data_IF_624854371658
#
_entry.id   IF_624854371658
#
_cell.length_a   1.000
_cell.length_b   1.000
_cell.length_c   1.000
_cell.angle_alpha   90.00
_cell.angle_beta   90.00
_cell.angle_gamma   90.00
#
_symmetry.space_group_name_H-M   'P 1'
#
loop_
_entity.id
_entity.type
_entity.pdbx_description
1 polymer ?
#
# COMPACT_ATOMS: atom_id res chain seq x y z
N UNK A 1 -12.00 -6.10 -16.88
CA UNK A 1 -10.81 -5.98 -15.85
C UNK A 1 -11.16 -4.63 -15.31
N UNK A 2 -12.59 -5.31 -14.62
CA UNK A 2 -13.77 -3.81 -14.07
C UNK A 2 -13.48 -3.74 -12.35
N UNK A 3 -12.76 -4.95 -11.42
CA UNK A 3 -13.19 -4.77 -10.05
C UNK A 3 -12.37 -5.58 -9.24
N UNK A 4 -10.55 -5.89 -10.07
CA UNK A 4 -9.48 -6.27 -9.15
C UNK A 4 -9.14 -5.64 -7.85
N UNK A 5 -9.99 -4.21 -8.19
CA UNK A 5 -9.55 -3.98 -6.05
C UNK A 5 -11.19 -4.31 -4.90
N UNK A 6 -11.78 -4.90 -5.82
CA UNK A 6 -12.99 -5.32 -5.23
C UNK A 6 -12.39 -6.84 -4.23
N UNK A 7 -11.83 -7.72 -5.41
CA UNK A 7 -10.91 -8.98 -4.98
C UNK A 7 -9.76 -8.72 -3.47
N UNK A 8 -9.26 -7.54 -3.95
CA UNK A 8 -8.09 -7.12 -3.16
C UNK A 8 -8.58 -6.55 -1.65
N UNK A 9 -9.67 -5.90 -2.03
CA UNK A 9 -10.23 -5.49 -0.35
C UNK A 9 -11.14 -6.99 0.41
N UNK A 10 -11.87 -7.57 -0.12
CA UNK A 10 -11.95 -8.69 0.53
C UNK A 10 -10.77 -9.69 0.59
N UNK A 11 -9.72 -9.87 -0.24
CA UNK A 11 -8.37 -10.22 0.27
C UNK A 11 -8.07 -9.75 1.51
N UNK A 12 -8.24 -8.04 1.97
CA UNK A 12 -8.04 -7.79 2.90
C UNK A 12 -8.13 -7.84 4.18
N UNK A 13 -9.63 -8.10 4.17
CA UNK A 13 -10.58 -8.59 5.23
C UNK A 13 -10.27 -9.88 5.56
N UNK A 14 -9.92 -10.83 4.80
CA UNK A 14 -9.34 -12.15 5.06
C UNK A 14 -7.95 -12.38 5.74
N UNK A 15 -7.18 -11.28 5.42
CA UNK A 15 -5.85 -11.06 5.90
C UNK A 15 -5.72 -10.24 7.43
N UNK A 16 -6.70 -9.12 7.55
CA UNK A 16 -7.00 -8.61 8.39
C UNK A 16 -7.54 -9.71 10.39
N UNK A 17 -8.45 -10.62 9.11
CA UNK A 17 -8.65 -12.11 10.57
C UNK A 17 -7.53 -12.95 10.62
N UNK A 18 -7.04 -13.12 10.00
CA UNK A 18 -5.73 -14.43 9.89
C UNK A 18 -4.54 -14.12 10.45
N UNK A 19 -4.01 -12.68 10.57
CA UNK A 19 -3.05 -11.84 10.46
C UNK A 19 -2.76 -10.50 10.82
N UNK A 20 -3.79 -9.83 11.10
CA UNK A 20 -4.49 -8.48 12.15
C UNK A 20 -3.93 -7.25 11.29
N UNK A 21 -4.49 -6.21 11.66
CA UNK A 21 -4.79 -5.07 10.71
C UNK A 21 -3.31 -4.44 10.25
N UNK A 22 -2.74 -4.73 10.69
CA UNK A 22 -1.01 -3.90 10.11
C UNK A 22 -0.99 -5.32 8.74
N UNK A 23 -1.23 -6.33 8.92
CA UNK A 23 -0.74 -6.94 7.79
C UNK A 23 -1.54 -6.28 6.46
N UNK A 24 -3.11 -6.23 7.20
CA UNK A 24 -3.99 -6.27 5.69
C UNK A 24 -3.58 -4.83 5.40
N UNK A 25 -3.47 -4.01 6.46
CA UNK A 25 -3.09 -2.43 5.75
C UNK A 25 -1.39 -2.39 4.80
N UNK A 26 -0.91 -3.50 5.37
CA UNK A 26 0.73 -3.39 4.63
C UNK A 26 0.34 -4.09 2.95
N UNK A 27 -0.43 -5.42 2.71
CA UNK A 27 -1.36 -5.56 1.76
C UNK A 27 -2.40 -4.68 0.90
N UNK A 28 -3.34 -3.98 1.54
CA UNK A 28 -3.98 -3.14 0.71
C UNK A 28 -4.17 -1.92 0.14
N UNK A 29 -2.77 -1.44 1.52
CA UNK A 29 -3.15 0.26 1.68
C UNK A 29 -0.99 0.23 0.79
N UNK A 30 -0.46 -0.65 1.25
CA UNK A 30 1.21 -0.63 0.89
C UNK A 30 1.72 -1.26 -0.29
N UNK A 31 0.71 -2.27 -0.43
CA UNK A 31 1.20 -3.14 -2.17
C UNK A 31 0.04 -2.32 -2.84
N UNK A 32 -0.81 -2.55 -2.68
CA UNK A 32 -2.11 -2.90 -3.68
C UNK A 32 -2.49 -1.29 -4.15
N UNK A 33 -2.88 -0.21 -3.28
CA UNK A 33 -2.86 1.16 -3.81
C UNK A 33 -2.15 1.15 -4.42
N UNK A 34 -0.84 1.62 -3.62
CA UNK A 34 0.34 2.18 -4.09
C UNK A 34 0.88 1.82 -5.57
N UNK A 35 0.59 0.60 -6.04
CA UNK A 35 0.75 -0.38 -7.40
C UNK A 35 -0.75 0.56 -8.38
N UNK A 36 -1.57 0.44 -7.87
CA UNK A 36 -2.80 1.42 -8.61
C UNK A 36 -2.87 2.65 -8.62
N UNK A 37 -2.07 3.56 -7.88
CA UNK A 37 -2.30 4.93 -8.04
C UNK A 37 -0.85 5.25 -9.25
N UNK A 38 0.26 4.51 -9.04
CA UNK A 38 1.41 4.28 -10.22
C UNK A 38 0.81 3.91 -11.85
N UNK A 39 -0.21 2.64 -12.03
CA UNK A 39 -0.88 2.53 -13.04
C UNK A 39 -1.75 3.30 -13.57
N UNK A 40 -2.44 4.23 -12.75
CA UNK A 40 -3.36 5.18 -13.06
C UNK A 40 -3.00 6.37 -13.38
N UNK A 41 -1.78 6.79 -13.07
CA UNK A 41 -0.94 7.73 -13.86
C UNK A 41 -0.99 8.02 -14.94
N UNK A 42 -1.26 6.73 -15.14
CA UNK A 42 -0.51 6.91 -17.33
C UNK A 42 -1.64 6.08 -17.73
N UNK A 43 -2.81 5.19 -16.82
CA UNK A 43 -3.93 4.63 -17.63
C UNK A 43 -5.20 5.10 -17.19
N UNK A 44 -5.91 6.21 -18.32
CA UNK A 44 -6.99 6.21 -17.59
C UNK A 44 -8.16 6.03 -17.28
N UNK A 45 -8.69 4.39 -17.64
CA UNK A 45 -9.33 3.48 -16.76
C UNK A 45 -9.13 3.40 -15.79
N UNK A 46 -7.77 3.41 -15.31
CA UNK A 46 -7.74 3.07 -13.59
C UNK A 46 -7.78 4.21 -12.92
N UNK A 47 -7.77 5.12 -13.70
CA UNK A 47 -8.05 6.59 -12.69
C UNK A 47 -9.69 6.74 -12.55
N UNK A 48 -10.29 6.39 -13.22
CA UNK A 48 -11.56 6.39 -13.20
C UNK A 48 -12.40 5.33 -11.79
N UNK A 49 -11.52 4.57 -11.64
CA UNK A 49 -12.10 3.44 -10.48
C UNK A 49 -11.38 3.71 -9.47
N UNK A 50 -10.35 4.76 -9.05
CA UNK A 50 -9.49 4.91 -8.08
C UNK A 50 -9.96 5.19 -7.05
N UNK A 51 -11.60 6.50 -7.15
CA UNK A 51 -12.39 6.97 -6.37
C UNK A 51 -13.20 5.96 -5.31
N UNK A 52 -13.55 5.13 -6.32
CA UNK A 52 -13.99 3.81 -5.43
C UNK A 52 -13.36 2.67 -4.63
N UNK A 53 -12.27 3.07 -5.38
CA UNK A 53 -11.38 2.19 -4.57
C UNK A 53 -10.95 2.79 -3.31
N UNK A 54 -10.57 4.49 -3.09
CA UNK A 54 -10.21 4.71 -2.00
C UNK A 54 -11.55 4.71 -0.89
N UNK A 55 -12.52 5.33 -1.24
CA UNK A 55 -13.72 5.13 -0.40
C UNK A 55 -14.29 3.75 -0.09
N UNK A 56 -13.39 2.26 -0.58
CA UNK A 56 -14.15 1.43 -0.08
C UNK A 56 -12.86 1.51 0.81
N UNK A 57 -11.74 1.51 0.94
CA UNK A 57 -10.14 1.59 1.50
C UNK A 57 -11.02 2.38 3.20
N UNK A 58 -11.49 3.39 2.75
CA UNK A 58 -12.11 4.62 3.96
C UNK A 58 -13.58 3.60 5.03
N UNK A 59 -14.15 2.60 4.09
CA UNK A 59 -15.17 1.72 5.34
C UNK A 59 -14.49 0.70 5.67
N UNK A 60 -13.58 -0.02 5.01
CA UNK A 60 -12.84 -1.10 5.79
C UNK A 60 -12.19 -0.58 6.62
N UNK A 61 -10.95 0.35 7.25
CA UNK A 61 -10.39 0.62 7.95
C UNK A 61 -10.62 2.14 8.44
N UNK A 62 -10.69 1.98 10.05
CA UNK A 62 -10.95 3.42 10.75
C UNK A 62 -9.95 4.21 10.68
N UNK A 63 -9.72 5.48 10.00
CA UNK A 63 -8.94 6.77 9.50
C UNK A 63 -7.65 6.80 11.00
N UNK A 64 -7.90 6.24 11.79
CA UNK A 64 -6.63 6.39 13.40
C UNK A 64 -5.81 4.97 12.81
N UNK A 65 -6.73 4.18 12.43
CA UNK A 65 -5.69 2.58 12.29
C UNK A 65 -4.50 3.05 10.42
N UNK A 66 -5.72 3.70 9.79
CA UNK A 66 -4.69 4.06 8.40
C UNK A 66 -3.36 5.04 9.09
N UNK A 67 -3.79 5.94 9.81
CA UNK A 67 -2.63 6.64 10.12
C UNK A 67 -1.60 6.40 10.75
N UNK A 68 -1.56 5.86 11.90
CA UNK A 68 -0.87 4.50 12.55
C UNK A 68 -0.05 3.86 11.30
N UNK A 69 -0.67 3.37 10.47
CA UNK A 69 0.35 2.20 9.56
C UNK A 69 1.10 3.38 8.87
N UNK A 70 0.38 4.61 7.82
CA UNK A 70 1.17 5.31 7.61
C UNK A 70 2.25 6.11 8.10
N UNK A 71 2.34 6.24 9.43
CA UNK A 71 3.02 6.65 10.80
C UNK A 71 4.36 5.74 10.51
N UNK A 72 4.11 4.47 10.50
CA UNK A 72 5.41 3.40 11.08
C UNK A 72 5.55 3.02 9.74
N UNK A 73 5.20 2.79 8.81
CA UNK A 73 5.66 2.48 6.97
C UNK A 73 7.12 2.66 6.82
N UNK A 74 7.79 1.62 6.79
CA UNK A 74 9.49 2.33 5.69
C UNK A 74 9.36 1.87 4.90
N UNK A 75 8.57 0.38 4.16
CA UNK A 75 8.56 0.48 2.54
C UNK A 75 7.59 0.28 2.21
N UNK A 76 6.77 0.48 0.83
CA UNK A 76 5.93 -0.01 0.16
C UNK A 76 6.32 -1.21 -0.81
N UNK A 77 4.85 -2.25 -1.16
CA UNK A 77 4.90 -3.37 -2.09
C UNK A 77 5.33 -4.22 -1.35
N UNK A 78 5.04 -5.83 -2.13
CA UNK A 78 5.42 -6.80 -1.13
C UNK A 78 5.49 -7.04 -0.15
N UNK A 79 7.50 -6.40 -0.52
CA UNK A 79 8.20 -7.03 0.51
C UNK A 79 7.90 -6.14 2.01
N UNK A 80 7.34 -4.58 1.41
CA UNK A 80 7.22 -4.14 3.17
C UNK A 80 5.89 -5.07 3.83
N UNK A 81 5.16 -5.83 3.25
CA UNK A 81 4.21 -6.52 4.29
C UNK A 81 4.70 -7.80 4.65
N UNK A 82 5.65 -8.47 3.84
CA UNK A 82 6.16 -10.10 4.14
C UNK A 82 6.93 -10.33 4.84
N UNK A 83 8.18 -9.09 4.66
CA UNK A 83 9.32 -9.44 4.84
C UNK A 83 9.22 -9.02 6.25
N UNK A 84 9.87 -9.61 7.50
CA UNK A 84 10.29 -8.86 8.72
C UNK A 84 11.30 -8.23 8.13
N UNK A 85 11.88 -6.77 9.06
CA UNK A 85 12.72 -5.99 8.95
C UNK A 85 14.03 -6.40 8.86
N UNK A 86 14.53 -7.78 9.69
CA UNK A 86 15.92 -7.93 9.35
C UNK A 86 15.27 -8.86 7.90
N UNK A 87 14.64 -9.84 7.25
CA UNK A 87 14.79 -9.85 5.99
C UNK A 87 15.22 -8.88 5.11
N UNK A 88 13.73 -7.78 5.38
CA UNK A 88 14.55 -6.55 4.27
C UNK A 88 16.07 -6.00 4.49
N UNK A 89 16.48 -5.60 5.42
CA UNK A 89 17.44 -5.31 5.75
C UNK A 89 18.69 -6.47 5.37
N UNK A 90 18.25 -7.52 5.29
CA UNK A 90 19.28 -8.61 4.51
C UNK A 90 19.14 -8.79 2.98
N UNK A 91 17.87 -8.72 2.57
CA UNK A 91 17.86 -8.21 0.81
C UNK A 91 18.50 -7.15 0.48
N UNK A 92 18.67 -6.24 1.19
CA UNK A 92 19.46 -4.73 0.78
C UNK A 92 20.60 -4.96 0.84
N UNK A 93 21.23 -5.63 2.34
CA UNK A 93 22.49 -5.89 2.15
C UNK A 93 23.25 -7.08 1.03
N UNK A 94 22.45 -7.96 0.44
CA UNK A 94 22.53 -8.45 -0.62
C UNK A 94 22.33 -7.95 -2.54
N UNK A 95 22.21 -6.62 -2.19
CA UNK A 95 21.60 -5.71 -3.20
C UNK A 95 20.46 -6.38 -4.39
N UNK A 96 19.50 -6.98 -3.38
CA UNK A 96 18.08 -7.24 -4.08
C UNK A 96 17.35 -5.96 -3.74
N UNK A 97 17.90 -4.84 -3.47
CA UNK A 97 16.94 -4.24 -3.18
C UNK A 97 18.14 -2.61 -3.65
N UNK A 98 17.04 -1.65 -4.10
CA UNK A 98 17.68 -0.65 -4.68
C UNK A 98 18.37 0.46 -3.51
N UNK A 99 19.22 0.62 -3.87
CA UNK A 99 20.64 1.92 -2.87
C UNK A 99 19.91 3.56 -3.55
N UNK A 100 19.19 3.23 -4.63
CA UNK A 100 18.82 4.38 -5.20
C UNK A 100 18.07 5.31 -4.32
N UNK A 101 18.70 6.56 -3.96
CA UNK A 101 17.45 7.58 -3.20
C UNK A 101 16.49 8.36 -3.65
N UNK A 102 16.63 8.30 -5.39
CA UNK A 102 15.80 8.73 -5.79
C UNK A 102 14.43 7.86 -5.81
N UNK A 103 14.35 6.53 -6.03
CA UNK A 103 13.49 5.55 -5.39
C UNK A 103 12.74 5.99 -4.16
N UNK A 104 13.99 6.03 -3.11
CA UNK A 104 13.43 6.19 -1.84
C UNK A 104 12.38 7.23 -2.24
N UNK A 105 12.87 8.62 -2.44
CA UNK A 105 12.54 9.72 -2.62
C UNK A 105 10.62 9.35 -3.01
N UNK A 106 10.69 9.08 -3.93
CA UNK A 106 9.27 8.51 -4.90
C UNK A 106 8.80 7.36 -3.68
N UNK A 107 9.13 6.75 -2.87
CA UNK A 107 8.38 5.90 -1.96
C UNK A 107 7.61 6.73 -1.18
N UNK A 108 8.64 7.67 -0.48
CA UNK A 108 8.12 9.17 0.63
C UNK A 108 6.70 9.88 -0.10
N UNK A 109 6.77 10.54 -0.83
CA UNK A 109 6.12 10.91 -1.95
C UNK A 109 4.95 10.22 -2.28
N UNK A 110 4.60 8.87 -2.02
CA UNK A 110 3.54 8.29 -2.89
C UNK A 110 3.12 7.56 -1.28
N UNK A 111 3.66 7.64 -0.13
CA UNK A 111 2.85 7.57 1.43
C UNK A 111 2.40 8.83 1.41
N UNK A 112 2.84 10.24 1.05
CA UNK A 112 2.09 11.22 1.24
C UNK A 112 0.97 11.39 0.46
N UNK A 113 0.73 11.19 -0.78
CA UNK A 113 0.00 11.01 -1.92
C UNK A 113 -1.18 10.07 -1.07
N UNK A 114 -0.72 8.75 -0.70
CA UNK A 114 -1.55 8.05 0.21
C UNK A 114 -2.63 8.88 1.20
N UNK A 115 -1.28 8.95 2.26
CA UNK A 115 -1.85 9.91 3.22
C UNK A 115 -3.10 11.14 2.70
N UNK A 116 -3.26 12.00 2.01
CA UNK A 116 -3.86 12.82 1.79
C UNK A 116 -5.53 12.45 0.88
N UNK A 117 -5.18 11.06 0.15
CA UNK A 117 -6.18 10.38 -0.27
C UNK A 117 -7.31 10.01 0.32
N UNK A 118 -6.25 9.11 1.62
CA UNK A 118 -7.32 8.32 2.40
C UNK A 118 -7.30 9.25 4.10
N UNK A 119 -7.39 10.39 4.32
CA UNK A 119 -7.20 10.90 5.70
C UNK A 119 -7.87 11.99 5.56
N UNK A 120 -7.65 12.87 4.12
CA UNK A 120 -8.18 14.48 3.95
C UNK A 120 -9.46 14.11 3.34
#
# INVERSE_FOLDING_TARGET
MREIWKDQCEAAVRIEEDFGVEKALGYLVGEKLSNFLKISDQNPEWAEELPAFIARIRELFEPSKIRMFLDTVEHLGAMGHVATREEYEKMHLFGMISDDPVQATEEILMVERIRKLLLE
#
